data_IF_777717352077
#
_entry.id   IF_777717352077
#
_cell.length_a   1.000
_cell.length_b   1.000
_cell.length_c   1.000
_cell.angle_alpha   90.00
_cell.angle_beta   90.00
_cell.angle_gamma   90.00
#
_symmetry.space_group_name_H-M   'P 1'
#
loop_
_entity.id
_entity.type
_entity.pdbx_description
1 polymer ?
#
# COMPACT_ATOMS: atom_id res chain seq x y z
N UNK A 1 -64.86 54.78 -12.53
CA UNK A 1 -63.63 55.61 -13.71
C UNK A 1 -62.17 55.72 -13.05
N UNK A 2 -61.12 55.90 -13.68
CA UNK A 2 -59.46 55.95 -13.43
C UNK A 2 -59.00 54.52 -12.89
N UNK A 3 -58.23 53.86 -13.98
CA UNK A 3 -57.31 53.14 -14.13
C UNK A 3 -55.88 53.95 -14.03
N UNK A 4 -54.75 53.48 -12.68
CA UNK A 4 -53.42 53.66 -12.87
C UNK A 4 -52.97 52.54 -11.79
N UNK A 5 -52.14 51.64 -11.86
CA UNK A 5 -51.11 50.95 -12.62
C UNK A 5 -49.83 51.33 -12.33
N UNK A 6 -49.58 50.14 -11.85
CA UNK A 6 -47.75 49.60 -11.77
C UNK A 6 -46.95 49.06 -11.46
N UNK A 7 -46.13 47.66 -11.42
CA UNK A 7 -45.75 46.73 -11.88
C UNK A 7 -45.16 45.45 -11.43
N UNK A 8 -45.68 44.61 -12.21
CA UNK A 8 -44.67 43.35 -11.79
C UNK A 8 -43.62 43.13 -11.93
N UNK A 9 -42.88 42.94 -10.63
CA UNK A 9 -42.00 42.30 -10.16
C UNK A 9 -41.26 40.54 -10.83
N UNK A 10 -39.88 41.10 -10.57
CA UNK A 10 -39.16 39.59 -11.21
C UNK A 10 -38.56 38.83 -10.67
N UNK A 11 -38.66 37.38 -11.01
CA UNK A 11 -38.01 36.56 -9.98
C UNK A 11 -36.42 36.79 -9.82
N UNK A 12 -35.65 36.82 -8.81
CA UNK A 12 -34.77 36.49 -8.64
C UNK A 12 -34.10 35.24 -7.08
N UNK A 13 -34.03 34.16 -7.58
CA UNK A 13 -33.67 32.94 -6.91
C UNK A 13 -32.32 33.63 -6.40
N UNK A 14 -31.99 34.06 -4.65
CA UNK A 14 -30.47 33.74 -4.53
C UNK A 14 -29.85 32.57 -4.85
N UNK A 15 -29.16 32.27 -5.68
CA UNK A 15 -28.23 31.72 -5.81
C UNK A 15 -26.65 31.86 -4.80
N UNK A 16 -26.71 30.46 -3.65
CA UNK A 16 -25.69 30.55 -3.19
C UNK A 16 -24.00 30.27 -3.81
N UNK A 17 -23.41 30.94 -3.41
CA UNK A 17 -22.48 30.63 -3.91
C UNK A 17 -20.96 29.47 -3.78
N UNK A 18 -21.29 28.87 -4.47
CA UNK A 18 -21.03 27.61 -4.44
C UNK A 18 -19.34 27.97 -4.02
N UNK A 19 -18.78 26.97 -3.17
CA UNK A 19 -18.10 27.14 -2.02
C UNK A 19 -16.42 26.28 -3.35
N UNK A 20 -16.07 26.51 -3.63
CA UNK A 20 -14.82 25.85 -4.42
C UNK A 20 -14.01 25.21 -3.74
N UNK A 21 -13.75 23.53 -3.46
CA UNK A 21 -12.83 22.96 -2.41
C UNK A 21 -11.48 23.07 -3.12
N UNK A 22 -10.74 23.43 -2.28
CA UNK A 22 -9.26 23.41 -2.39
C UNK A 22 -9.06 22.33 -2.96
N UNK A 23 -7.70 22.57 -4.27
CA UNK A 23 -7.10 21.51 -4.51
C UNK A 23 -6.59 20.78 -3.97
N UNK A 24 -6.56 19.18 -3.65
CA UNK A 24 -5.74 18.06 -3.16
C UNK A 24 -4.25 18.34 -3.24
N UNK A 25 -3.79 18.43 -2.09
CA UNK A 25 -2.17 18.52 -2.38
C UNK A 25 -1.80 17.59 -2.65
N UNK A 26 -0.71 16.80 -3.53
CA UNK A 26 0.00 15.44 -3.62
C UNK A 26 0.54 14.92 -2.18
N UNK A 27 -0.60 13.92 -2.46
CA UNK A 27 0.30 12.99 -1.22
C UNK A 27 1.68 13.04 -0.54
N UNK A 28 2.47 13.44 0.65
CA UNK A 28 3.63 13.38 0.66
C UNK A 28 4.26 11.90 1.32
N UNK A 29 3.98 10.90 0.51
CA UNK A 29 4.17 9.53 0.92
C UNK A 29 5.65 9.27 0.90
N UNK A 30 6.70 9.93 0.11
CA UNK A 30 7.80 9.75 -0.19
C UNK A 30 8.88 9.56 0.92
N UNK A 31 8.38 11.20 2.05
CA UNK A 31 9.79 11.78 2.89
C UNK A 31 9.85 10.87 3.95
N UNK A 32 8.77 9.75 3.86
CA UNK A 32 9.97 9.17 5.47
C UNK A 32 10.62 7.78 4.93
N UNK A 33 10.89 7.69 3.81
CA UNK A 33 11.95 6.40 3.39
C UNK A 33 12.76 6.51 3.89
N UNK A 34 13.83 8.09 4.05
CA UNK A 34 15.25 8.55 4.56
C UNK A 34 15.66 7.80 5.80
N UNK A 35 14.32 8.52 6.86
CA UNK A 35 14.40 8.49 8.60
C UNK A 35 14.21 7.02 8.77
N UNK A 36 13.62 5.86 7.70
CA UNK A 36 13.31 4.49 8.15
C UNK A 36 14.45 4.15 8.28
N UNK A 37 14.90 4.15 7.62
CA UNK A 37 16.50 3.30 7.30
C UNK A 37 17.38 4.11 8.39
N UNK A 38 17.88 5.36 8.92
CA UNK A 38 18.86 5.66 9.72
C UNK A 38 18.33 5.62 10.76
N UNK A 39 17.54 5.07 11.31
CA UNK A 39 16.43 5.13 12.57
C UNK A 39 16.93 3.29 12.72
N UNK A 40 16.66 2.77 12.16
CA UNK A 40 17.20 0.81 11.97
C UNK A 40 18.58 1.01 12.50
N UNK A 41 19.54 1.68 11.41
CA UNK A 41 21.01 1.73 11.40
C UNK A 41 21.45 2.04 12.68
N UNK A 42 20.49 2.80 13.70
CA UNK A 42 20.95 2.83 15.12
C UNK A 42 20.26 2.40 16.44
N UNK A 43 19.16 1.87 15.77
CA UNK A 43 18.67 1.00 16.91
C UNK A 43 18.18 -0.70 16.78
N UNK A 44 18.61 -1.26 15.58
CA UNK A 44 18.43 -2.04 15.29
C UNK A 44 19.57 -3.63 15.93
N UNK A 45 18.41 -4.71 16.66
CA UNK A 45 19.40 -5.51 17.46
C UNK A 45 19.27 -6.63 16.70
N UNK A 46 20.55 -7.23 16.45
CA UNK A 46 20.21 -8.53 15.80
C UNK A 46 20.40 -9.37 16.74
N UNK A 47 20.97 -9.38 17.94
CA UNK A 47 22.13 -10.61 19.05
C UNK A 47 20.54 -11.03 19.80
N UNK A 48 19.24 -10.17 19.99
CA UNK A 48 17.88 -10.59 20.41
C UNK A 48 16.70 -11.30 19.60
N UNK A 49 16.43 -12.54 19.62
CA UNK A 49 15.07 -12.91 19.31
C UNK A 49 14.12 -12.57 19.62
N UNK A 50 13.81 -11.27 19.83
CA UNK A 50 12.28 -11.18 20.88
C UNK A 50 11.16 -10.66 19.78
N UNK A 51 9.85 -10.66 20.30
CA UNK A 51 8.50 -10.35 19.04
C UNK A 51 8.82 -9.24 18.55
N UNK A 52 9.65 -7.88 19.13
CA UNK A 52 10.11 -6.97 18.67
C UNK A 52 11.03 -6.74 18.12
N UNK A 53 11.97 -7.78 18.13
CA UNK A 53 13.41 -7.61 17.19
C UNK A 53 12.68 -8.00 15.36
N UNK A 54 13.03 -6.64 15.06
CA UNK A 54 13.06 -7.09 13.50
C UNK A 54 14.10 -6.45 12.94
N UNK A 55 15.00 -8.10 12.47
CA UNK A 55 15.97 -8.32 11.89
C UNK A 55 15.65 -7.15 10.72
N UNK A 56 16.95 -7.22 9.81
CA UNK A 56 16.99 -6.54 8.64
C UNK A 56 16.20 -6.92 7.43
N UNK A 57 16.12 -8.77 7.27
CA UNK A 57 15.53 -8.95 6.29
C UNK A 57 14.08 -8.75 6.57
N UNK A 58 13.62 -8.66 7.87
CA UNK A 58 12.42 -8.41 8.15
C UNK A 58 11.71 -7.24 8.14
N UNK A 59 12.17 -6.36 8.29
CA UNK A 59 12.41 -4.51 8.15
C UNK A 59 12.29 -4.46 6.55
N UNK A 60 12.95 -5.19 5.64
CA UNK A 60 12.49 -5.49 4.12
C UNK A 60 11.80 -6.04 3.99
N UNK A 61 10.80 -6.96 4.07
CA UNK A 61 9.46 -7.76 4.30
C UNK A 61 8.31 -6.52 4.47
N UNK A 62 8.69 -5.27 5.52
CA UNK A 62 7.89 -4.44 5.52
C UNK A 62 7.84 -3.10 4.11
N UNK A 63 8.95 -2.82 3.61
CA UNK A 63 9.67 -2.45 3.17
C UNK A 63 9.04 -2.31 1.77
N UNK A 64 9.26 -4.03 1.49
CA UNK A 64 8.54 -4.37 -0.01
C UNK A 64 7.05 -4.22 -0.06
N UNK A 65 6.37 -4.18 1.01
CA UNK A 65 5.06 -3.99 0.59
C UNK A 65 4.76 -2.56 0.66
N UNK A 66 5.33 -1.97 1.92
CA UNK A 66 5.21 -0.43 1.39
C UNK A 66 5.44 0.05 -0.20
N UNK A 67 6.35 0.13 -0.68
CA UNK A 67 7.33 0.08 -1.73
C UNK A 67 5.63 -0.48 -2.95
N UNK A 68 5.81 -1.64 -2.81
CA UNK A 68 4.53 -2.40 -3.55
C UNK A 68 3.39 -1.28 -3.71
N UNK A 69 2.86 -1.04 -2.64
CA UNK A 69 1.55 -0.56 -2.89
C UNK A 69 1.95 1.21 -3.07
N UNK A 70 2.86 1.88 -3.21
CA UNK A 70 3.04 2.99 -3.65
C UNK A 70 3.48 2.94 -5.42
N UNK A 71 3.75 1.87 -6.21
CA UNK A 71 4.13 1.73 -7.24
C UNK A 71 5.48 1.86 -7.53
N UNK A 72 6.61 1.48 -6.50
CA UNK A 72 7.80 1.98 -6.62
C UNK A 72 8.61 0.25 -6.92
N UNK A 73 8.50 0.31 -8.35
CA UNK A 73 8.27 -1.33 -8.48
C UNK A 73 10.01 -1.57 -8.29
N UNK A 74 11.30 -0.70 -8.57
CA UNK A 74 13.00 -1.27 -8.45
C UNK A 74 12.87 -1.02 -6.92
N UNK A 75 12.53 -0.17 -6.41
CA UNK A 75 12.59 -0.45 -4.80
C UNK A 75 11.94 -1.30 -4.12
N UNK A 76 10.69 -1.93 -4.75
CA UNK A 76 10.22 -2.69 -3.83
C UNK A 76 11.21 -4.67 -4.22
N UNK A 77 11.62 -4.23 -5.34
CA UNK A 77 12.27 -5.55 -5.86
C UNK A 77 13.56 -5.48 -5.09
N UNK A 78 14.48 -4.03 -5.29
CA UNK A 78 15.59 -4.25 -3.95
C UNK A 78 15.70 -4.65 -2.30
N UNK A 79 14.44 -4.41 -2.10
CA UNK A 79 13.84 -4.76 -0.94
C UNK A 79 13.90 -5.96 -1.00
N UNK A 80 13.13 -6.71 -1.76
CA UNK A 80 12.47 -8.23 -1.61
C UNK A 80 13.79 -8.84 -1.58
N UNK A 81 14.86 -8.88 -2.20
CA UNK A 81 16.40 -9.13 -2.49
C UNK A 81 16.73 -9.20 -1.29
N UNK A 82 17.16 -8.39 -0.42
CA UNK A 82 17.72 -7.88 0.67
C UNK A 82 17.04 -8.61 1.84
N UNK A 83 15.42 -8.54 1.68
CA UNK A 83 14.98 -9.29 2.08
C UNK A 83 15.45 -11.00 2.24
N UNK A 84 15.31 -11.81 1.28
CA UNK A 84 15.81 -12.69 0.70
C UNK A 84 16.97 -13.45 0.81
N UNK A 85 18.04 -12.40 0.87
CA UNK A 85 19.30 -12.76 1.18
C UNK A 85 19.69 -13.36 2.67
N UNK A 86 18.48 -13.04 3.66
CA UNK A 86 18.97 -13.29 5.17
C UNK A 86 17.96 -14.17 5.59
N UNK A 87 16.80 -14.19 5.13
CA UNK A 87 15.63 -14.28 5.68
C UNK A 87 15.79 -16.39 5.76
N UNK A 88 15.21 -16.77 7.16
CA UNK A 88 15.88 -18.32 7.28
C UNK A 88 14.99 -18.78 6.98
N UNK A 89 15.49 -20.26 5.78
CA UNK A 89 14.55 -21.05 5.02
C UNK A 89 13.67 -21.77 5.90
N UNK A 90 13.64 -21.89 7.28
CA UNK A 90 12.86 -22.32 8.08
C UNK A 90 11.50 -21.46 8.59
N UNK A 91 11.09 -20.30 7.92
CA UNK A 91 10.19 -19.12 7.84
C UNK A 91 9.80 -19.12 6.30
N UNK A 92 9.11 -20.33 6.19
CA UNK A 92 8.73 -19.97 4.46
C UNK A 92 7.28 -18.93 4.83
N UNK A 93 6.46 -18.93 5.63
CA UNK A 93 5.66 -17.63 5.78
C UNK A 93 6.01 -16.42 5.19
N UNK A 94 7.01 -15.75 5.52
CA UNK A 94 7.64 -14.42 4.93
C UNK A 94 7.99 -14.88 3.84
N UNK A 95 8.83 -15.69 3.20
CA UNK A 95 8.97 -15.61 1.91
C UNK A 95 7.64 -15.87 1.03
N UNK A 96 6.63 -16.52 1.40
CA UNK A 96 4.98 -15.87 0.69
C UNK A 96 5.09 -14.85 0.87
N UNK A 97 5.22 -14.14 1.76
CA UNK A 97 5.17 -12.36 1.65
C UNK A 97 5.71 -11.65 0.82
N UNK A 98 6.98 -11.86 0.68
CA UNK A 98 7.54 -11.37 -0.39
C UNK A 98 7.02 -11.61 -1.88
N UNK A 99 6.54 -12.98 -2.00
CA UNK A 99 5.77 -12.99 -3.48
C UNK A 99 4.39 -12.44 -3.77
N UNK A 100 3.99 -12.52 -2.58
CA UNK A 100 2.24 -11.59 -2.86
C UNK A 100 2.53 -10.03 -2.69
N UNK A 101 3.71 -9.55 -2.33
CA UNK A 101 3.65 -7.86 -2.48
C UNK A 101 4.27 -8.24 -4.00
N UNK A 102 5.35 -9.23 -5.04
CA UNK A 102 5.34 -9.38 -6.53
C UNK A 102 4.41 -9.14 -7.15
N UNK A 103 2.52 -10.26 -6.38
CA UNK A 103 2.20 -10.09 -7.12
C UNK A 103 1.05 -9.14 -7.29
N UNK A 104 0.79 -7.99 -5.79
CA UNK A 104 0.31 -6.72 -5.56
C UNK A 104 1.16 -5.93 -6.63
N UNK A 105 2.58 -5.76 -6.97
CA UNK A 105 3.35 -4.82 -7.56
C UNK A 105 2.87 -5.38 -9.22
N UNK A 106 2.86 -6.26 -9.65
CA UNK A 106 2.24 -6.93 -11.22
C UNK A 106 1.17 -6.62 -11.34
N UNK A 107 0.25 -6.75 -10.24
CA UNK A 107 -1.71 -5.99 -10.08
C UNK A 107 -1.53 -4.37 -10.42
N UNK A 108 -0.87 -3.41 -10.03
CA UNK A 108 -0.73 -2.11 -9.90
C UNK A 108 -0.08 -1.52 -10.74
N UNK A 109 0.93 -2.05 -11.61
CA UNK A 109 1.62 -1.70 -13.32
C UNK A 109 0.92 -2.05 -13.89
N UNK A 110 -0.26 -2.41 -13.91
CA UNK A 110 -1.56 -3.08 -15.38
C UNK A 110 -1.55 -4.46 -15.54
N UNK A 111 -1.01 -5.82 -15.37
CA UNK A 111 -1.00 -6.80 -15.49
C UNK A 111 -1.87 -7.22 -14.16
N UNK A 112 -2.91 -6.81 -13.84
CA UNK A 112 -3.58 -7.35 -13.09
C UNK A 112 -4.32 -8.94 -13.07
N UNK A 113 -4.33 -9.60 -14.19
CA UNK A 113 -4.79 -11.09 -13.83
C UNK A 113 -3.29 -11.70 -13.71
N UNK A 114 -2.32 -11.68 -14.23
CA UNK A 114 -0.99 -12.19 -14.24
C UNK A 114 -0.37 -11.60 -11.92
N UNK A 115 -0.65 -10.60 -11.74
CA UNK A 115 -0.22 -10.46 -10.38
C UNK A 115 -1.49 -10.95 -9.49
N UNK A 116 -2.65 -11.16 -10.03
CA UNK A 116 -3.29 -12.47 -8.95
C UNK A 116 -3.20 -14.23 -9.07
N UNK A 117 -2.73 -13.94 -10.45
CA UNK A 117 -1.98 -15.51 -10.30
C UNK A 117 -0.97 -16.00 -9.97
N UNK A 118 0.02 -14.84 -9.60
CA UNK A 118 0.83 -15.38 -9.00
C UNK A 118 0.54 -15.09 -7.66
N UNK A 119 -0.38 -14.34 -6.35
CA UNK A 119 -0.39 -14.17 -5.73
C UNK A 119 -1.33 -15.65 -5.33
N UNK A 120 -2.34 -15.89 -6.00
CA UNK A 120 -2.73 -17.24 -5.72
C UNK A 120 -2.04 -18.30 -5.73
N UNK A 121 -0.99 -18.69 -6.83
CA UNK A 121 0.08 -19.34 -6.53
C UNK A 121 1.05 -19.82 -5.52
N UNK A 122 1.37 -18.76 -4.86
CA UNK A 122 2.47 -18.61 -3.58
C UNK A 122 1.49 -18.91 -3.13
N UNK A 123 0.71 -18.16 -2.82
CA UNK A 123 -0.61 -18.74 -1.63
C UNK A 123 -0.68 -20.19 -1.43
N UNK A 124 -1.09 -21.05 -2.38
CA UNK A 124 -0.70 -22.41 -2.96
C UNK A 124 -0.17 -23.52 -2.15
N UNK A 125 1.18 -22.71 -3.06
CA UNK A 125 2.26 -23.33 -2.64
C UNK A 125 2.37 -23.51 -0.84
N UNK A 126 2.59 -22.87 -0.18
CA UNK A 126 2.09 -22.65 1.39
C UNK A 126 1.35 -23.70 2.00
N UNK A 127 2.02 -24.41 2.45
CA UNK A 127 0.49 -25.30 3.84
C UNK A 127 -0.06 -24.55 4.02
N UNK A 128 -1.84 -25.16 4.22
CA UNK A 128 -2.73 -24.45 4.35
C UNK A 128 -2.87 -24.09 6.33
N UNK A 129 -2.16 -24.97 6.86
CA UNK A 129 -1.90 -24.04 8.34
C UNK A 129 -1.24 -22.92 8.53
N UNK A 130 -0.33 -22.38 8.14
CA UNK A 130 0.39 -21.60 7.86
C UNK A 130 -0.29 -20.32 7.00
N UNK A 131 -1.51 -20.45 6.62
CA UNK A 131 -2.34 -19.52 5.71
C UNK A 131 -2.74 -18.11 6.86
N UNK A 132 -1.80 -17.25 7.38
CA UNK A 132 -2.63 -16.65 8.22
C UNK A 132 -3.26 -15.78 7.78
N UNK A 133 -4.31 -14.76 8.44
CA UNK A 133 -5.33 -14.13 8.54
C UNK A 133 -4.33 -12.54 7.23
N UNK A 134 -3.17 -12.35 7.67
CA UNK A 134 -2.67 -11.18 7.09
C UNK A 134 -2.10 -11.88 5.41
N UNK A 135 -2.05 -13.13 5.00
CA UNK A 135 -1.60 -13.77 3.68
C UNK A 135 -2.93 -13.00 3.16
N UNK A 136 -3.98 -13.68 3.65
CA UNK A 136 -5.45 -13.72 3.06
C UNK A 136 -5.78 -12.79 2.74
N UNK A 137 -5.49 -11.67 3.19
CA UNK A 137 -5.80 -10.00 3.27
C UNK A 137 -5.06 -9.43 2.08
N UNK A 138 -3.77 -10.03 1.77
CA UNK A 138 -2.44 -9.43 0.62
C UNK A 138 -3.24 -10.40 -0.46
N UNK A 139 -3.53 -11.51 -0.62
CA UNK A 139 -3.78 -12.14 -1.81
C UNK A 139 -5.26 -11.25 -2.57
N UNK A 140 -6.53 -10.79 -0.82
CA UNK A 140 -7.31 -9.99 -1.81
C UNK A 140 -7.21 -9.05 -2.07
N UNK A 141 -5.77 -8.11 -2.06
CA UNK A 141 -5.54 -6.79 -1.86
C UNK A 141 -4.91 -6.67 -3.47
N UNK A 142 -4.67 -7.71 -4.08
CA UNK A 142 -4.00 -7.78 -5.49
C UNK A 142 -5.65 -8.03 -6.54
N UNK A 143 -6.66 -8.38 -5.54
CA UNK A 143 -7.88 -8.83 -6.49
C UNK A 143 -8.49 -7.43 -6.87
N UNK A 144 -8.44 -6.33 -5.60
CA UNK A 144 -8.89 -5.09 -5.51
C UNK A 144 -8.06 -4.11 -7.02
#
# INVERSE_FOLDING_TARGET
>A
MKVTGFPAAQHHLRQSPRRRRPPRRPHNRVRARRPGRRVFDSAGSYEQTSDYAVPWWRLNVFRSLLLARLGEEKAATEAQDQALAELPASLPRFATHLELHRGLMLARSGDKAGGVAHATTAMEALPPEKHSLTLRMRVNESRA
#
